data_IF_737136422766
#
_entry.id   IF_737136422766
#
_cell.length_a   1.000
_cell.length_b   1.000
_cell.length_c   1.000
_cell.angle_alpha   90.00
_cell.angle_beta   90.00
_cell.angle_gamma   90.00
#
_symmetry.space_group_name_H-M   'P 1'
#
loop_
_entity.id
_entity.type
_entity.pdbx_description
1 polymer ?
#
# COMPACT_ATOMS: atom_id res chain seq x y z
N UNK A 1 -5.54 -1.95 -19.74
CA UNK A 1 -5.93 -2.71 -18.70
C UNK A 1 -5.42 -2.02 -16.84
N UNK A 2 -6.06 -1.61 -16.28
CA UNK A 2 -5.32 -1.03 -15.22
C UNK A 2 -5.15 -1.71 -13.86
N UNK A 3 -3.74 -1.32 -13.53
CA UNK A 3 -2.89 -2.23 -12.52
C UNK A 3 -3.86 -2.95 -11.45
N UNK A 4 -5.10 -1.86 -11.09
CA UNK A 4 -6.03 -2.08 -9.98
C UNK A 4 -7.17 -3.37 -10.47
N UNK A 5 -7.11 -3.81 -11.88
CA UNK A 5 -8.16 -4.74 -12.13
C UNK A 5 -7.64 -6.02 -12.63
N UNK A 6 -5.92 -5.54 -13.07
CA UNK A 6 -5.11 -6.90 -13.32
C UNK A 6 -4.73 -7.62 -12.09
N UNK A 7 -4.62 -6.96 -10.81
CA UNK A 7 -4.33 -7.49 -9.24
C UNK A 7 -5.50 -7.83 -8.91
N UNK A 8 -6.93 -7.44 -9.15
CA UNK A 8 -8.13 -8.07 -8.32
C UNK A 8 -8.17 -9.21 -9.13
N UNK A 9 -8.05 -9.65 -10.33
CA UNK A 9 -8.99 -10.04 -11.17
C UNK A 9 -7.52 -11.75 -11.86
N UNK A 10 -6.54 -11.21 -11.53
CA UNK A 10 -5.26 -12.76 -11.90
C UNK A 10 -4.62 -12.38 -10.58
N UNK A 11 -3.97 -14.01 -10.49
CA UNK A 11 -2.69 -13.92 -9.74
C UNK A 11 -1.62 -13.58 -10.44
N UNK A 12 -0.48 -12.85 -10.55
CA UNK A 12 0.20 -12.02 -11.34
C UNK A 12 1.33 -11.96 -10.44
N UNK A 13 1.93 -12.67 -9.60
CA UNK A 13 3.07 -13.13 -8.62
C UNK A 13 4.36 -12.46 -9.24
N UNK A 14 4.66 -13.49 -10.12
CA UNK A 14 6.14 -13.34 -10.80
C UNK A 14 6.35 -11.93 -11.10
N UNK A 15 5.18 -11.30 -12.18
CA UNK A 15 5.09 -9.97 -12.43
C UNK A 15 5.74 -8.95 -11.64
N UNK A 16 4.67 -9.32 -10.37
CA UNK A 16 4.98 -8.30 -9.32
C UNK A 16 6.21 -8.07 -8.66
N UNK A 17 7.02 -9.76 -8.41
CA UNK A 17 8.24 -9.86 -8.17
C UNK A 17 9.20 -9.41 -8.97
N UNK A 18 9.44 -9.53 -10.08
CA UNK A 18 10.20 -8.92 -11.16
C UNK A 18 10.04 -7.65 -11.24
N UNK A 19 8.77 -6.57 -10.79
CA UNK A 19 8.86 -5.45 -11.25
C UNK A 19 8.67 -4.58 -9.39
N UNK A 20 9.03 -5.93 -8.40
CA UNK A 20 8.96 -4.80 -7.01
C UNK A 20 9.12 -3.54 -6.84
N UNK A 21 10.41 -3.37 -6.96
CA UNK A 21 11.42 -1.78 -6.97
C UNK A 21 10.80 -0.54 -7.61
N UNK A 22 10.56 -0.79 -9.27
CA UNK A 22 9.39 -0.10 -9.79
C UNK A 22 8.14 0.29 -9.29
N UNK A 23 7.22 -0.45 -9.03
CA UNK A 23 6.28 -0.07 -8.29
C UNK A 23 6.09 0.55 -7.11
N UNK A 24 7.03 -0.18 -6.35
CA UNK A 24 7.17 0.54 -4.92
C UNK A 24 7.44 1.89 -5.56
N UNK A 25 8.62 2.37 -5.81
CA UNK A 25 8.60 3.65 -6.29
C UNK A 25 7.54 4.14 -6.55
N UNK A 26 7.18 4.11 -7.43
CA UNK A 26 5.97 4.64 -8.07
C UNK A 26 4.39 4.50 -7.14
N UNK A 27 4.17 3.25 -6.48
CA UNK A 27 3.38 3.95 -5.40
C UNK A 27 3.28 4.54 -4.40
N UNK A 28 4.67 4.46 -3.63
CA UNK A 28 5.25 5.59 -2.57
C UNK A 28 4.93 7.02 -3.44
N UNK A 29 4.84 7.29 -4.44
CA UNK A 29 5.19 8.75 -5.31
C UNK A 29 3.71 8.98 -5.08
N UNK A 30 2.64 8.17 -5.73
CA UNK A 30 1.45 8.27 -5.80
C UNK A 30 0.71 8.59 -4.57
N UNK A 31 1.04 7.67 -3.74
CA UNK A 31 0.64 8.06 -2.10
C UNK A 31 0.81 9.00 -1.02
N UNK A 32 2.55 9.59 -1.58
CA UNK A 32 2.95 11.26 -1.11
C UNK A 32 2.11 12.46 -1.77
N UNK A 33 2.04 12.20 -3.03
CA UNK A 33 2.24 13.47 -4.18
C UNK A 33 0.68 13.44 -4.55
N UNK A 34 0.09 12.45 -4.60
CA UNK A 34 -0.93 12.27 -5.64
C UNK A 34 -2.04 13.16 -5.15
N UNK A 35 -3.52 13.55 -6.03
CA UNK A 35 -4.42 14.15 -5.89
C UNK A 35 -5.35 12.87 -4.80
N UNK A 36 -6.39 13.51 -4.40
CA UNK A 36 -7.45 12.86 -3.46
C UNK A 36 -7.64 11.41 -4.56
N UNK A 37 -7.96 11.39 -5.83
CA UNK A 37 -8.29 10.58 -6.71
C UNK A 37 -7.26 9.62 -6.41
N UNK A 38 -6.18 9.62 -6.83
CA UNK A 38 -4.90 9.35 -7.40
C UNK A 38 -4.14 8.08 -5.45
N UNK A 39 -4.10 9.17 -4.98
CA UNK A 39 -3.96 8.45 -3.94
C UNK A 39 -5.23 7.35 -3.42
N UNK A 40 -6.44 7.34 -3.36
CA UNK A 40 -7.43 6.33 -2.60
C UNK A 40 -7.17 5.41 -3.70
N UNK A 41 -6.86 5.12 -5.41
CA UNK A 41 -6.26 4.40 -5.86
C UNK A 41 -5.06 3.60 -5.41
N UNK A 42 -3.91 4.68 -5.29
CA UNK A 42 -2.70 3.92 -4.77
C UNK A 42 -2.74 3.27 -3.62
N UNK A 43 -3.40 3.67 -2.84
CA UNK A 43 -4.12 2.92 -1.50
C UNK A 43 -4.79 1.70 -2.05
N UNK A 44 -5.44 1.69 -2.75
CA UNK A 44 -5.83 -0.07 -3.00
C UNK A 44 -4.50 -0.81 -3.68
N UNK A 45 -4.56 -0.15 -4.75
CA UNK A 45 -3.58 -0.80 -5.79
C UNK A 45 -2.29 -1.30 -4.79
N UNK A 46 -1.88 -0.60 -3.64
CA UNK A 46 -0.53 -0.87 -2.83
C UNK A 46 -1.26 -2.08 -1.94
N UNK A 47 -2.57 -2.57 -1.60
CA UNK A 47 -2.85 -3.57 -0.47
C UNK A 47 -2.78 -4.26 -1.65
N UNK A 48 -3.08 -4.02 -3.11
CA UNK A 48 -3.81 -5.59 -3.63
C UNK A 48 -1.90 -6.04 -4.43
N UNK A 49 -1.03 -5.01 -4.44
CA UNK A 49 0.61 -5.40 -4.66
C UNK A 49 1.21 -5.84 -4.01
N UNK A 50 0.76 -6.26 -1.89
CA UNK A 50 1.08 -7.19 -1.03
C UNK A 50 0.14 -8.51 -1.23
N UNK A 51 -0.61 -8.01 -1.13
CA UNK A 51 -1.06 -9.79 -1.50
C UNK A 51 -0.67 -10.49 -2.69
N UNK A 52 -0.41 -9.74 -3.41
CA UNK A 52 0.11 -10.62 -4.98
C UNK A 52 1.68 -10.67 -4.58
N UNK A 53 2.67 -10.27 -3.82
CA UNK A 53 3.47 -10.76 -3.24
C UNK A 53 3.55 -11.59 -2.32
N UNK A 54 2.36 -11.72 -1.62
CA UNK A 54 2.24 -12.72 -0.64
C UNK A 54 3.28 -13.06 0.55
N UNK A 55 4.02 -12.72 0.66
CA UNK A 55 5.30 -13.37 1.51
C UNK A 55 5.62 -11.66 2.30
N UNK A 56 6.03 -11.81 3.81
CA UNK A 56 6.15 -10.70 4.95
C UNK A 56 7.79 -10.36 4.09
N UNK A 57 7.64 -9.00 4.41
CA UNK A 57 8.57 -8.09 4.26
C UNK A 57 8.64 -6.78 5.06
N UNK A 58 9.37 -7.21 5.94
CA UNK A 58 9.28 -5.95 7.05
C UNK A 58 9.98 -4.41 6.35
N UNK A 59 11.28 -5.10 5.41
CA UNK A 59 11.53 -3.40 5.26
C UNK A 59 10.66 -2.71 4.42
N UNK A 60 10.03 -3.19 3.41
CA UNK A 60 8.89 -2.96 2.56
C UNK A 60 7.75 -2.38 3.37
N UNK A 61 7.09 -3.31 4.74
CA UNK A 61 6.19 -3.08 5.64
C UNK A 61 6.18 -1.62 6.18
N UNK A 62 7.64 -1.06 6.20
CA UNK A 62 7.90 0.21 6.87
C UNK A 62 8.22 1.36 5.75
N UNK A 63 8.42 1.06 4.77
CA UNK A 63 8.72 2.01 3.70
C UNK A 63 6.98 2.66 3.16
N UNK A 64 6.08 1.55 3.03
CA UNK A 64 4.62 1.91 3.51
C UNK A 64 4.18 2.50 4.20
N UNK A 65 4.20 2.22 5.58
CA UNK A 65 4.00 2.80 6.80
C UNK A 65 4.27 3.75 6.98
N UNK A 66 5.68 4.37 6.83
CA UNK A 66 6.16 5.66 7.31
C UNK A 66 5.34 7.26 5.89
N UNK A 67 4.90 6.11 5.31
CA UNK A 67 4.11 7.08 3.92
C UNK A 67 2.79 6.87 4.52
N UNK A 68 2.03 5.90 5.04
CA UNK A 68 0.28 6.10 5.41
C UNK A 68 0.41 6.42 6.49
N UNK A 69 0.84 6.51 7.69
CA UNK A 69 0.24 7.17 8.97
C UNK A 69 0.60 8.59 9.19
N UNK A 70 1.66 9.29 8.54
CA UNK A 70 1.10 10.77 8.52
C UNK A 70 -0.07 11.45 8.35
N UNK A 71 -0.14 10.66 6.69
CA UNK A 71 -1.79 10.94 6.60
C UNK A 71 -2.77 10.70 6.95
N UNK A 72 -2.48 9.52 7.63
CA UNK A 72 -3.85 9.23 8.38
C UNK A 72 -3.83 10.21 9.74
N UNK A 73 -2.98 10.63 10.43
CA UNK A 73 -2.64 11.67 10.86
C UNK A 73 -3.11 13.06 10.62
N UNK A 74 -3.17 13.49 9.67
CA UNK A 74 -3.51 14.79 9.01
C UNK A 74 -4.92 15.02 8.87
N UNK A 75 -5.42 15.79 9.60
CA UNK A 75 -6.76 16.19 9.70
C UNK A 75 -6.98 17.01 8.42
N UNK A 76 -6.30 18.00 8.20
CA UNK A 76 -6.82 18.48 7.28
C UNK A 76 -7.01 17.73 5.63
N UNK A 77 -6.55 16.32 5.64
CA UNK A 77 -7.04 15.32 5.06
C UNK A 77 -8.89 15.08 4.86
N UNK A 78 -9.19 14.92 4.20
CA UNK A 78 -10.50 14.09 3.68
C UNK A 78 -10.57 13.19 4.16
N UNK A 79 -11.64 12.89 5.13
CA UNK A 79 -12.22 11.42 5.54
C UNK A 79 -11.76 10.16 4.98
N UNK A 80 -12.48 10.51 3.26
CA UNK A 80 -12.29 9.72 2.07
C UNK A 80 -11.49 9.13 2.00
N UNK A 81 -10.09 9.55 1.94
CA UNK A 81 -8.75 9.45 1.37
C UNK A 81 -8.38 9.04 2.81
N UNK A 82 -8.62 9.19 3.95
CA UNK A 82 -7.76 8.39 5.32
C UNK A 82 -8.30 7.09 5.44
N UNK A 83 -9.70 7.11 4.94
CA UNK A 83 -10.57 5.29 5.32
C UNK A 83 -9.91 4.71 4.69
N UNK A 84 -9.92 5.05 2.85
CA UNK A 84 -8.82 4.35 2.24
C UNK A 84 -7.34 3.94 2.17
N UNK A 85 -6.24 4.95 3.04
CA UNK A 85 -5.10 4.77 3.38
C UNK A 85 -5.46 3.62 4.76
N UNK A 86 -6.46 3.77 5.67
CA UNK A 86 -6.48 3.05 6.57
C UNK A 86 -6.76 1.51 6.83
N UNK A 87 -7.40 1.73 5.77
CA UNK A 87 -7.63 0.31 5.03
C UNK A 87 -5.94 -0.25 4.52
N UNK A 88 -5.89 0.32 3.17
CA UNK A 88 -4.70 0.05 2.83
C UNK A 88 -3.44 -0.44 3.92
N UNK A 89 -3.10 0.06 4.99
CA UNK A 89 -1.91 0.36 6.13
C UNK A 89 -2.81 -1.45 7.03
N UNK A 90 -3.75 -1.35 6.94
CA UNK A 90 -3.95 -2.52 8.25
C UNK A 90 -3.98 -3.64 6.93
N UNK A 91 -4.43 -3.76 6.11
CA UNK A 91 -3.91 -4.89 4.63
C UNK A 91 -2.29 -5.76 4.92
N UNK A 92 -1.30 -4.45 4.61
CA UNK A 92 -0.11 -4.72 4.15
C UNK A 92 0.11 -5.02 5.84
N UNK A 93 -0.12 -4.31 6.71
CA UNK A 93 0.42 -5.08 8.66
C UNK A 93 -0.27 -6.49 8.64
N UNK A 94 -0.83 -6.83 8.21
CA UNK A 94 -1.84 -8.28 7.84
C UNK A 94 -0.83 -8.88 6.86
N UNK A 95 0.30 -8.94 6.11
CA UNK A 95 0.20 -9.62 5.68
C UNK A 95 2.02 -9.50 5.41
N UNK A 96 2.50 -8.45 6.04
CA UNK A 96 3.98 -7.81 5.75
C UNK A 96 4.53 -8.13 7.23
N UNK A 97 4.01 -7.50 8.07
CA UNK A 97 4.51 -6.94 9.27
C UNK A 97 4.58 -8.46 10.01
N UNK A 98 6.50 -8.92 10.09
CA UNK A 98 6.63 -9.96 11.30
C UNK A 98 6.70 -9.81 12.51
N UNK A 99 6.83 -8.44 12.79
CA UNK A 99 7.51 -7.77 14.20
C UNK A 99 5.63 -7.60 14.38
N UNK A 100 5.51 -8.14 15.79
CA UNK A 100 4.19 -7.92 16.50
C UNK A 100 4.46 -6.23 17.02
N UNK A 101 6.06 -5.80 17.30
CA UNK A 101 5.94 -4.56 17.97
C UNK A 101 5.79 -3.74 17.24
N UNK A 102 5.56 -3.79 16.20
CA UNK A 102 5.57 -2.97 14.91
C UNK A 102 4.06 -2.61 14.12
N UNK A 103 3.22 -3.74 14.67
CA UNK A 103 1.41 -3.40 14.97
C UNK A 103 1.35 -2.75 16.03
N UNK A 104 1.97 -2.79 16.88
CA UNK A 104 1.36 -1.52 18.34
C UNK A 104 1.69 -0.20 18.14
N UNK A 105 2.40 0.16 17.43
CA UNK A 105 2.80 1.15 17.56
C UNK A 105 2.46 2.13 16.21
#
# INVERSE_FOLDING_TARGET
RTLQTLFSQKYVSDLVINRSESLTDQLITCLRKGNESEGKLAAIVTSLFFIQLGEPNDELFLQFRDIILPILRDESKSSSIRKNYAQAIGIICFIACEDISSTVE
#
